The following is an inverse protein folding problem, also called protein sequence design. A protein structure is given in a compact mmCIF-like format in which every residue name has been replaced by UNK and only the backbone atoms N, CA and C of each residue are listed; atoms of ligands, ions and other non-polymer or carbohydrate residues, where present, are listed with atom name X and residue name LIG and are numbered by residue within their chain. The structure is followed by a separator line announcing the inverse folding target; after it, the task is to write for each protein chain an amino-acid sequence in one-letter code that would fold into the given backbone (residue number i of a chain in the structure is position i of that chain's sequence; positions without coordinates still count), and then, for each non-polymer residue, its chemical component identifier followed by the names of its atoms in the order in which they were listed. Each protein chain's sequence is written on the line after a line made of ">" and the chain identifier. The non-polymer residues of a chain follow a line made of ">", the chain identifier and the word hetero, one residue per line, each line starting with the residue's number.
data_IF_197133105882
#
_entry.id   IF_197133105882
#
_cell.length_a   1.000
_cell.length_b   1.000
_cell.length_c   1.000
_cell.angle_alpha   90.00
_cell.angle_beta   90.00
_cell.angle_gamma   90.00
#
_symmetry.space_group_name_H-M   'P 1'
#
loop_
_entity.id
_entity.type
_entity.pdbx_description
1 polymer ?
#
# COMPACT_ATOMS: atom_id res chain seq x y z
N UNK A 1 -17.44 2.45 9.79
CA UNK A 1 -17.32 2.48 11.38
C UNK A 1 -17.11 0.63 11.46
N UNK A 2 -18.18 -0.31 10.70
CA UNK A 2 -17.85 -1.25 10.69
C UNK A 2 -16.95 -2.19 10.59
N UNK A 3 -16.24 -1.71 9.53
CA UNK A 3 -15.07 -2.61 8.96
C UNK A 3 -13.68 -2.33 9.38
N UNK A 4 -13.47 -1.23 10.46
CA UNK A 4 -12.58 -0.64 11.29
C UNK A 4 -12.85 -1.96 12.57
N UNK A 5 -13.79 -2.22 13.33
CA UNK A 5 -14.08 -3.13 14.47
C UNK A 5 -13.96 -4.60 14.22
N UNK A 6 -14.34 -4.60 12.94
CA UNK A 6 -14.13 -6.13 12.08
C UNK A 6 -12.51 -6.50 11.61
N UNK A 7 -11.58 -5.48 11.57
CA UNK A 7 -10.43 -5.47 11.28
C UNK A 7 -9.70 -6.03 12.79
N UNK A 8 -10.08 -5.10 13.84
CA UNK A 8 -9.68 -5.74 15.25
C UNK A 8 -10.26 -6.52 15.75
N UNK A 9 -11.18 -7.09 15.08
CA UNK A 9 -11.90 -8.23 16.03
C UNK A 9 -10.74 -9.75 15.57
N UNK A 10 -10.74 -9.56 14.12
CA UNK A 10 -9.43 -10.44 13.17
C UNK A 10 -8.20 -10.59 13.81
N UNK A 11 -7.77 -8.93 13.96
CA UNK A 11 -6.19 -9.09 14.27
C UNK A 11 -6.33 -9.83 15.61
N UNK A 12 -7.47 -9.57 16.79
CA UNK A 12 -7.32 -10.23 17.52
C UNK A 12 -6.90 -11.60 18.03
N UNK A 13 -7.80 -12.09 16.99
CA UNK A 13 -7.65 -13.93 16.67
C UNK A 13 -6.03 -14.12 16.42
N UNK A 14 -4.72 -13.26 16.03
CA UNK A 14 -3.74 -13.70 15.50
C UNK A 14 -3.02 -13.63 16.40
N UNK A 15 -3.37 -13.63 17.41
CA UNK A 15 -2.10 -13.40 18.85
C UNK A 15 -0.59 -12.86 18.71
N UNK A 16 -1.05 -12.00 17.76
CA UNK A 16 0.13 -10.81 17.47
C UNK A 16 1.24 -10.42 18.84
N UNK A 17 2.07 -10.16 18.70
CA UNK A 17 3.33 -10.17 19.86
C UNK A 17 2.63 -8.09 19.73
N UNK A 18 2.44 -7.20 19.02
CA UNK A 18 1.95 -6.04 19.09
C UNK A 18 1.30 -5.90 17.95
N UNK A 19 0.20 -5.01 18.57
CA UNK A 19 -1.17 -5.17 18.23
C UNK A 19 -0.90 -3.40 16.84
N UNK A 20 -0.80 -3.64 15.42
CA UNK A 20 -0.83 -2.58 14.77
C UNK A 20 -1.94 -1.49 14.67
N UNK A 21 -1.49 -0.51 14.63
CA UNK A 21 -2.14 1.14 14.42
C UNK A 21 -3.22 0.59 13.15
N UNK A 22 -4.34 1.30 13.57
CA UNK A 22 -5.44 1.14 12.61
C UNK A 22 -6.06 2.23 12.81
N UNK A 23 -5.98 3.00 11.07
CA UNK A 23 -6.02 4.20 11.46
C UNK A 23 -7.91 3.86 10.13
N UNK A 24 -8.77 4.72 10.70
CA UNK A 24 -9.98 4.90 9.75
C UNK A 24 -9.80 6.24 8.94
N UNK A 25 -9.60 6.48 7.95
CA UNK A 25 -9.57 7.26 6.95
C UNK A 25 -9.50 7.14 5.56
N UNK A 26 -9.58 8.60 4.67
CA UNK A 26 -9.06 8.36 3.24
C UNK A 26 -7.39 8.36 3.27
N UNK A 27 -7.57 7.63 2.63
CA UNK A 27 -5.25 6.66 2.22
C UNK A 27 -4.86 7.70 1.14
N UNK A 28 -5.80 8.53 0.69
CA UNK A 28 -5.14 9.86 -0.58
C UNK A 28 -5.12 11.26 0.16
N UNK A 29 -5.76 10.81 1.70
CA UNK A 29 -5.07 11.87 3.14
C UNK A 29 -4.29 11.30 4.10
N UNK A 30 -3.60 10.37 3.95
CA UNK A 30 -2.86 9.73 5.08
C UNK A 30 -1.86 10.75 4.62
N UNK A 31 -1.34 10.98 6.21
CA UNK A 31 0.41 11.67 6.23
C UNK A 31 1.63 10.88 6.23
N UNK A 32 1.52 9.89 7.01
CA UNK A 32 2.54 9.45 7.31
C UNK A 32 3.07 7.96 6.75
N UNK A 33 2.98 8.34 5.35
CA UNK A 33 3.70 7.33 4.71
C UNK A 33 5.28 7.36 4.47
N UNK A 34 5.47 8.26 4.85
CA UNK A 34 7.13 8.34 5.39
C UNK A 34 7.59 7.47 6.12
N UNK A 35 6.93 7.00 6.92
CA UNK A 35 7.28 6.08 8.28
C UNK A 35 7.52 4.67 7.67
N UNK A 36 7.17 4.36 6.16
CA UNK A 36 7.24 2.81 6.02
C UNK A 36 7.69 2.45 4.47
N UNK A 37 8.25 1.77 4.19
CA UNK A 37 9.12 1.56 3.20
C UNK A 37 8.29 0.18 1.72
N UNK A 38 7.52 -0.60 2.49
CA UNK A 38 6.47 -1.95 2.28
C UNK A 38 4.86 -1.69 2.40
N UNK A 39 4.54 -1.35 1.32
CA UNK A 39 3.27 -1.07 0.81
C UNK A 39 2.03 -2.61 0.51
N UNK A 40 1.14 -2.58 1.25
CA UNK A 40 0.45 -3.53 0.40
C UNK A 40 -1.09 -3.59 0.74
N UNK A 41 -1.26 -3.88 -0.62
CA UNK A 41 -2.84 -3.54 -1.46
C UNK A 41 -3.57 -4.74 -1.69
N UNK A 42 -4.98 -4.60 -1.62
CA UNK A 42 -5.76 -6.01 -2.12
C UNK A 42 -6.85 -5.55 -3.07
N UNK A 43 -6.51 -4.85 -3.93
CA UNK A 43 -7.49 -4.59 -4.97
C UNK A 43 -8.12 -3.03 -3.59
N UNK A 44 -8.01 -1.91 -3.23
CA UNK A 44 -8.67 -1.33 -2.17
C UNK A 44 -9.52 -0.18 -2.74
N UNK A 45 -8.58 0.28 -3.76
CA UNK A 45 -9.00 2.03 -4.48
C UNK A 45 -10.00 1.51 -6.12
N UNK A 46 -9.97 2.65 -6.88
CA UNK A 46 -10.52 3.20 -7.94
C UNK A 46 -9.10 3.60 -8.30
N UNK A 47 -8.93 3.84 -9.70
CA UNK A 47 -7.87 4.71 -10.15
C UNK A 47 -7.24 6.03 -9.49
N UNK A 48 -8.27 6.61 -9.76
CA UNK A 48 -8.08 8.47 -9.11
C UNK A 48 -7.10 8.34 -7.62
N UNK A 49 -7.87 7.34 -6.92
CA UNK A 49 -7.49 7.08 -5.74
C UNK A 49 -5.87 6.32 -5.48
N UNK A 50 -6.06 5.35 -6.13
CA UNK A 50 -4.80 4.64 -6.32
C UNK A 50 -3.74 5.50 -6.39
N UNK A 51 -3.91 6.48 -7.93
CA UNK A 51 -3.11 7.56 -8.55
C UNK A 51 -2.63 8.43 -7.33
N UNK A 52 -3.44 8.82 -6.65
CA UNK A 52 -3.43 9.91 -5.40
C UNK A 52 -2.34 9.36 -3.90
N UNK A 53 -2.63 8.45 -3.66
CA UNK A 53 -1.76 7.23 -2.80
C UNK A 53 -0.40 7.26 -3.47
N UNK A 54 -0.19 6.85 -4.45
CA UNK A 54 1.27 6.55 -4.88
C UNK A 54 1.63 7.45 -5.30
N UNK A 55 1.34 8.69 -5.72
CA UNK A 55 1.70 9.82 -5.75
C UNK A 55 2.27 10.60 -4.12
N UNK A 56 1.47 10.42 -3.25
CA UNK A 56 1.53 10.78 -1.75
C UNK A 56 2.90 9.51 -1.49
N UNK A 57 3.15 8.48 -2.03
CA UNK A 57 4.10 7.81 -1.70
C UNK A 57 5.02 8.05 -1.79
N UNK A 58 5.11 7.91 -3.02
CA UNK A 58 6.58 9.10 -3.89
C UNK A 58 7.17 10.08 -3.44
N UNK A 59 5.92 11.30 -2.77
CA UNK A 59 6.32 12.60 -2.53
C UNK A 59 7.29 12.57 -1.22
N UNK A 60 7.60 11.02 -0.76
CA UNK A 60 8.12 11.00 0.74
C UNK A 60 9.51 10.93 0.50
N UNK A 61 9.79 10.05 -0.71
CA UNK A 61 11.38 10.02 -1.70
C UNK A 61 12.09 11.66 -1.49
N UNK A 62 11.48 12.81 -1.40
CA UNK A 62 12.17 14.10 -1.95
C UNK A 62 12.93 14.13 -0.71
N UNK A 63 12.22 13.93 0.62
CA UNK A 63 13.03 14.21 2.49
C UNK A 63 13.45 13.14 2.67
N UNK A 64 13.00 11.75 2.14
CA UNK A 64 13.62 10.25 2.59
C UNK A 64 13.89 9.53 1.74
N UNK A 65 15.21 9.45 0.74
CA UNK A 65 15.18 8.72 -0.45
C UNK A 65 15.13 7.23 0.23
N UNK A 66 14.77 6.04 -0.58
CA UNK A 66 14.68 5.00 -0.25
C UNK A 66 14.03 4.00 -1.07
N UNK A 67 14.34 2.55 -0.91
CA UNK A 67 13.40 2.31 -2.24
C UNK A 67 12.47 1.34 -1.74
N UNK A 68 11.52 1.79 -2.56
CA UNK A 68 9.97 1.14 -1.95
C UNK A 68 9.49 -0.11 -2.32
N UNK A 69 8.37 -0.79 -1.93
CA UNK A 69 8.45 -2.39 -2.11
C UNK A 69 7.06 -2.05 -2.18
N UNK A 70 6.05 -2.58 -2.92
CA UNK A 70 4.51 -2.65 -3.41
C UNK A 70 3.84 -4.04 -3.75
N UNK A 71 3.11 -4.59 -2.82
CA UNK A 71 2.58 -6.09 -2.81
C UNK A 71 1.29 -5.80 -3.25
N UNK A 72 0.86 -5.88 -4.79
CA UNK A 72 -0.31 -5.86 -5.29
C UNK A 72 -1.29 -6.90 -5.53
N UNK A 73 -2.43 -7.49 -4.63
CA UNK A 73 -3.06 -8.42 -4.85
C UNK A 73 -4.21 -8.32 -6.08
N UNK A 74 -4.56 -8.90 -6.76
CA UNK A 74 -5.75 -8.63 -7.95
C UNK A 74 -5.34 -7.60 -8.48
N UNK A 75 -4.42 -6.74 -8.94
CA UNK A 75 -3.90 -5.86 -9.54
C UNK A 75 -4.86 -5.16 -10.66
N UNK A 76 -6.21 -4.42 -10.27
CA UNK A 76 -6.50 -3.86 -12.01
C UNK A 76 -6.36 -2.56 -12.28
N UNK A 77 -5.22 -1.62 -11.66
CA UNK A 77 -5.21 -0.43 -12.22
C UNK A 77 -3.60 -0.93 -12.18
N UNK A 78 -2.70 -1.54 -12.49
CA UNK A 78 -1.07 -1.69 -12.53
C UNK A 78 -0.71 -0.88 -13.45
N UNK A 79 -1.34 -0.25 -14.59
CA UNK A 79 -0.70 0.66 -15.53
C UNK A 79 -0.21 1.63 -14.88
N UNK A 80 -1.19 2.31 -13.61
CA UNK A 80 -0.86 3.67 -12.58
C UNK A 80 0.44 3.11 -11.97
N UNK A 81 1.00 1.85 -11.40
CA UNK A 81 2.16 2.01 -10.88
C UNK A 81 3.15 2.51 -12.00
N UNK A 82 3.23 1.35 -13.40
CA UNK A 82 4.11 1.56 -14.44
C UNK A 82 4.19 3.30 -14.90
N UNK A 83 3.02 3.44 -15.21
CA UNK A 83 3.52 5.44 -15.56
C UNK A 83 3.88 5.91 -14.25
N UNK A 84 3.92 5.16 -13.35
CA UNK A 84 4.90 6.20 -11.98
C UNK A 84 6.67 5.56 -11.92
N UNK A 85 6.54 5.19 -12.30
CA UNK A 85 8.02 4.40 -12.96
C UNK A 85 8.34 3.20 -11.93
N UNK A 86 7.61 2.61 -11.37
CA UNK A 86 7.53 1.13 -10.65
C UNK A 86 7.61 0.26 -11.97
N UNK A 87 8.58 -0.59 -11.22
CA UNK A 87 9.27 -1.81 -11.82
C UNK A 87 7.93 -3.35 -11.34
N UNK A 88 7.97 -4.39 -11.82
CA UNK A 88 7.57 -5.54 -11.71
C UNK A 88 8.80 -5.83 -11.37
N UNK A 89 8.83 -6.77 -10.14
CA UNK A 89 10.01 -7.56 -9.84
C UNK A 89 9.87 -8.41 -9.28
N UNK A 90 8.01 -9.46 -8.88
CA UNK A 90 7.97 -10.67 -8.66
C UNK A 90 6.37 -10.89 -9.05
N UNK A 91 6.19 -11.87 -9.72
CA UNK A 91 4.98 -12.23 -9.59
C UNK A 91 4.28 -14.01 -8.63
N UNK A 92 3.16 -14.09 -7.80
CA UNK A 92 2.98 -15.08 -7.03
C UNK A 92 1.60 -15.62 -8.00
N UNK A 93 1.45 -16.75 -7.92
CA UNK A 93 0.79 -17.51 -8.59
C UNK A 93 -0.92 -17.42 -8.85
N UNK A 94 -1.41 -16.42 -7.24
CA UNK A 94 -2.67 -15.60 -6.66
C UNK A 94 -3.10 -13.92 -7.36
N UNK A 95 -2.58 -14.06 -8.34
CA UNK A 95 -2.33 -12.88 -9.06
C UNK A 95 -2.11 -11.52 -8.15
N UNK A 96 -0.74 -11.70 -7.42
CA UNK A 96 -0.17 -11.24 -6.52
C UNK A 96 1.06 -10.74 -7.17
N UNK A 97 1.34 -9.47 -7.79
CA UNK A 97 2.77 -8.99 -8.32
C UNK A 97 3.74 -7.80 -7.24
N UNK A 98 4.53 -7.78 -6.63
CA UNK A 98 5.23 -7.31 -6.65
C UNK A 98 6.11 -6.15 -7.23
N UNK A 99 6.25 -5.13 -6.69
CA UNK A 99 6.87 -3.74 -7.31
C UNK A 99 7.80 -3.30 -6.61
N UNK A 100 8.12 -2.79 -7.32
CA UNK A 100 10.34 -1.63 -7.07
C UNK A 100 10.08 -0.23 -7.16
N UNK A 101 10.15 0.61 -6.49
CA UNK A 101 10.82 1.94 -6.80
C UNK A 101 11.99 2.08 -6.32
N UNK A 102 13.00 2.56 -7.24
CA UNK A 102 14.34 3.12 -6.98
C UNK A 102 14.09 4.35 -7.66
N UNK A 103 14.33 5.18 -7.06
CA UNK A 103 14.75 6.92 -7.11
C UNK A 103 16.05 6.81 -7.52
#
# INVERSE_FOLDING_TARGET
>A
RHLKEMAIQNLRKLHLPTMPDIYRGDASLFREYSKYDVFYLYNPFDENTLKNVIRRIMDTLYNHPRTLYLIYCNPVYEDVLIEYGWKEASHFYYKTKVYIYEK
#
